data_IF_725837936290
#
_entry.id   IF_725837936290
#
_cell.length_a   1.000
_cell.length_b   1.000
_cell.length_c   1.000
_cell.angle_alpha   90.00
_cell.angle_beta   90.00
_cell.angle_gamma   90.00
#
_symmetry.space_group_name_H-M   'P 1'
#
loop_
_entity.id
_entity.type
_entity.pdbx_description
1 polymer ?
#
# COMPACT_ATOMS: atom_id res chain seq x y z
N UNK A 1 -0.04 3.25 -3.14
CA UNK A 1 0.55 1.84 -2.53
C UNK A 1 0.80 1.47 -1.54
N UNK A 2 0.94 2.19 -0.33
CA UNK A 2 1.32 1.57 1.23
C UNK A 2 -0.29 1.28 1.95
N UNK A 3 -1.19 1.97 1.44
CA UNK A 3 -2.54 1.46 2.30
C UNK A 3 -3.39 0.14 1.47
N UNK A 4 -2.77 -0.61 0.59
CA UNK A 4 -3.17 -2.00 -0.10
C UNK A 4 -2.18 -2.82 0.83
N UNK A 5 -1.09 -2.26 1.26
CA UNK A 5 -0.21 -3.03 2.08
C UNK A 5 -0.92 -3.37 3.56
N UNK A 6 -1.85 -2.45 3.70
CA UNK A 6 -2.04 -2.80 5.37
C UNK A 6 -3.31 -4.17 5.26
N UNK A 7 -3.60 -4.69 3.75
CA UNK A 7 -3.96 -5.73 3.66
C UNK A 7 -3.39 -7.31 3.76
N UNK A 8 -2.36 -7.18 3.69
CA UNK A 8 -0.57 -8.03 3.70
C UNK A 8 -1.41 -9.45 3.93
N UNK A 9 -2.01 -9.41 5.23
CA UNK A 9 -1.81 -10.97 5.77
C UNK A 9 -2.47 -11.73 4.64
N UNK A 10 -3.92 -12.06 4.20
CA UNK A 10 -4.68 -12.35 3.58
C UNK A 10 -4.17 -12.34 1.86
N UNK A 11 -3.44 -11.28 1.47
CA UNK A 11 -2.89 -11.21 0.01
C UNK A 11 -1.66 -11.65 0.39
N UNK A 12 -0.83 -11.61 1.37
CA UNK A 12 0.60 -13.41 1.42
C UNK A 12 0.20 -14.47 1.32
N UNK A 13 -1.24 -14.83 1.80
CA UNK A 13 -1.84 -16.47 1.72
C UNK A 13 -2.18 -16.76 0.47
N UNK A 14 -2.85 -15.26 -0.42
CA UNK A 14 -2.90 -16.13 -1.70
C UNK A 14 -1.97 -15.69 -2.88
N UNK A 15 -0.77 -15.11 -2.62
CA UNK A 15 0.17 -15.08 -3.13
C UNK A 15 1.41 -16.43 -3.31
N UNK A 16 0.90 -16.44 -2.24
CA UNK A 16 2.11 -17.84 -1.33
C UNK A 16 1.53 -19.15 -1.82
N UNK A 17 0.10 -18.98 -2.14
CA UNK A 17 -0.72 -20.18 -2.56
C UNK A 17 -0.13 -20.50 -4.34
N UNK A 18 0.03 -18.90 -4.74
CA UNK A 18 -0.28 -18.62 -6.21
C UNK A 18 0.92 -18.97 -6.54
N UNK A 19 2.02 -19.14 -6.01
CA UNK A 19 3.86 -18.92 -5.64
C UNK A 19 3.91 -20.38 -5.85
N UNK A 20 3.70 -21.18 -4.63
CA UNK A 20 3.33 -22.56 -4.32
C UNK A 20 2.79 -23.39 -5.62
N UNK A 21 1.90 -22.90 -5.97
CA UNK A 21 1.13 -23.65 -7.32
C UNK A 21 2.39 -23.44 -9.03
N UNK A 22 2.77 -21.94 -8.88
CA UNK A 22 3.24 -21.79 -10.14
C UNK A 22 4.91 -22.72 -9.86
N UNK A 23 5.22 -22.65 -9.04
CA UNK A 23 6.54 -23.81 -8.54
C UNK A 23 6.27 -25.27 -8.61
N UNK A 24 4.88 -25.65 -8.27
CA UNK A 24 4.89 -26.95 -8.91
C UNK A 24 4.73 -27.31 -10.30
N UNK A 25 4.23 -26.26 -11.03
CA UNK A 25 3.93 -26.37 -12.41
C UNK A 25 5.26 -26.36 -13.29
N UNK A 26 6.51 -25.48 -12.68
CA UNK A 26 7.72 -25.33 -13.15
C UNK A 26 8.47 -27.01 -12.64
N UNK A 27 8.19 -27.26 -11.73
CA UNK A 27 9.02 -28.18 -10.77
C UNK A 27 8.60 -29.60 -11.95
N UNK A 28 7.14 -29.69 -12.38
CA UNK A 28 6.55 -30.65 -13.58
C UNK A 28 7.08 -30.60 -14.95
N UNK A 29 8.30 -29.82 -14.99
CA UNK A 29 8.53 -29.32 -16.55
C UNK A 29 10.21 -29.06 -16.50
N UNK A 30 10.56 -30.23 -15.19
CA UNK A 30 12.46 -30.65 -15.21
C UNK A 30 13.05 -29.54 -15.03
N UNK A 31 12.82 -28.53 -14.95
CA UNK A 31 13.80 -27.06 -14.68
C UNK A 31 14.51 -27.30 -13.66
N UNK A 32 15.62 -27.94 -13.97
CA UNK A 32 17.06 -27.93 -12.70
C UNK A 32 16.95 -27.27 -11.68
N UNK A 33 16.87 -27.23 -10.80
CA UNK A 33 16.58 -26.90 -9.25
C UNK A 33 17.62 -25.25 -8.94
N UNK A 34 18.26 -25.55 -9.49
CA UNK A 34 19.68 -24.04 -9.80
C UNK A 34 18.89 -23.15 -9.67
N UNK A 35 18.08 -23.04 -11.31
CA UNK A 35 17.42 -21.92 -12.23
C UNK A 35 16.40 -21.36 -11.11
N UNK A 36 15.64 -22.21 -10.64
CA UNK A 36 14.57 -21.47 -9.51
C UNK A 36 15.39 -20.82 -8.52
N UNK A 37 16.62 -21.19 -8.12
CA UNK A 37 17.53 -20.77 -6.89
C UNK A 37 17.32 -19.06 -7.56
N UNK A 38 18.30 -18.62 -8.41
CA UNK A 38 18.68 -17.75 -9.44
C UNK A 38 16.91 -17.03 -9.64
N UNK A 39 16.28 -16.95 -10.09
CA UNK A 39 15.28 -16.89 -10.55
C UNK A 39 14.61 -16.09 -8.75
N UNK A 40 14.31 -16.44 -7.68
CA UNK A 40 13.61 -15.93 -6.48
C UNK A 40 15.13 -14.80 -6.09
N UNK A 41 16.32 -14.53 -6.41
CA UNK A 41 17.14 -13.73 -5.89
C UNK A 41 17.54 -12.93 -6.64
N UNK A 42 17.50 -13.12 -8.33
CA UNK A 42 17.24 -11.98 -9.27
C UNK A 42 16.64 -11.02 -9.87
N UNK A 43 14.72 -11.71 -9.75
CA UNK A 43 14.27 -10.77 -9.55
C UNK A 43 13.74 -9.47 -8.52
N UNK A 44 13.84 -9.59 -7.48
CA UNK A 44 14.28 -8.55 -6.46
C UNK A 44 15.35 -7.35 -6.45
N UNK A 45 16.20 -8.04 -6.85
CA UNK A 45 17.87 -7.81 -6.85
C UNK A 45 17.84 -6.71 -8.06
N UNK A 46 17.17 -7.20 -9.26
CA UNK A 46 16.86 -5.92 -10.44
C UNK A 46 16.19 -5.41 -10.44
N UNK A 47 15.10 -5.58 -9.44
CA UNK A 47 13.86 -4.07 -9.15
C UNK A 47 14.91 -3.16 -8.43
N UNK A 48 15.77 -3.53 -6.98
CA UNK A 48 15.94 -2.81 -6.26
C UNK A 48 17.20 -1.96 -7.06
N UNK A 49 18.03 -2.40 -7.75
CA UNK A 49 19.01 -1.73 -8.60
C UNK A 49 18.43 -0.79 -9.19
N UNK A 50 17.29 -0.82 -9.99
CA UNK A 50 16.54 -0.02 -11.04
C UNK A 50 16.00 1.28 -10.09
N UNK A 51 15.60 0.96 -9.05
CA UNK A 51 15.03 1.75 -8.85
C UNK A 51 15.83 2.65 -8.13
N UNK A 52 17.26 2.32 -7.30
CA UNK A 52 17.90 2.97 -6.82
C UNK A 52 18.80 3.62 -7.55
N UNK A 53 19.12 3.17 -8.97
CA UNK A 53 20.04 3.58 -10.16
C UNK A 53 19.41 4.82 -10.49
N UNK A 54 18.00 5.15 -11.34
CA UNK A 54 17.07 6.43 -10.89
C UNK A 54 17.48 7.25 -9.91
N UNK A 55 17.08 7.02 -8.88
CA UNK A 55 17.36 7.92 -7.25
C UNK A 55 19.23 8.57 -7.37
N UNK A 56 19.28 7.54 -7.56
CA UNK A 56 21.48 8.29 -7.69
C UNK A 56 21.58 9.27 -9.04
N UNK A 57 20.62 8.72 -10.53
CA UNK A 57 21.14 9.78 -11.38
C UNK A 57 20.24 11.11 -10.87
N UNK A 58 19.02 10.40 -10.57
CA UNK A 58 18.39 12.09 -10.45
C UNK A 58 19.35 13.00 -9.07
N UNK A 59 19.51 12.46 -7.95
CA UNK A 59 20.46 12.72 -6.92
C UNK A 59 21.93 13.46 -7.62
N UNK A 60 22.53 12.71 -8.51
CA UNK A 60 23.78 13.49 -9.03
C UNK A 60 23.88 14.60 -10.01
N UNK A 61 22.44 14.92 -10.23
CA UNK A 61 22.29 15.62 -11.53
C UNK A 61 21.95 16.89 -11.20
N UNK A 62 21.58 17.17 -10.16
CA UNK A 62 21.56 18.35 -8.83
C UNK A 62 22.36 18.67 -8.20
N UNK A 63 23.38 17.96 -7.88
CA UNK A 63 24.32 18.05 -6.92
C UNK A 63 25.88 18.52 -7.49
N UNK A 64 25.68 18.82 -8.99
CA UNK A 64 27.57 19.08 -9.21
C UNK A 64 27.73 20.47 -8.46
N UNK A 65 27.23 21.33 -8.39
CA UNK A 65 27.91 22.61 -7.54
C UNK A 65 28.53 22.59 -6.44
N UNK A 66 28.60 21.32 -5.98
CA UNK A 66 29.78 21.36 -4.39
C UNK A 66 30.85 20.90 -4.55
N UNK A 67 31.86 20.88 -3.62
CA UNK A 67 33.26 20.81 -3.36
C UNK A 67 33.49 19.28 -3.89
N UNK A 68 34.26 18.53 -4.35
CA UNK A 68 34.65 17.66 -5.39
C UNK A 68 35.41 16.15 -4.04
N UNK A 69 35.81 16.75 -2.77
CA UNK A 69 36.73 16.28 -2.07
C UNK A 69 35.74 15.48 -0.81
N UNK A 70 34.55 15.87 -0.31
CA UNK A 70 33.79 15.41 0.08
C UNK A 70 33.13 14.22 0.06
N UNK A 71 32.96 14.11 -1.26
CA UNK A 71 32.04 13.08 -1.81
C UNK A 71 32.51 11.66 -1.84
N UNK A 72 33.99 11.77 -1.71
CA UNK A 72 34.49 9.91 -1.26
C UNK A 72 33.94 9.41 -0.23
N UNK A 73 33.92 10.52 1.13
CA UNK A 73 34.03 10.30 2.18
C UNK A 73 32.53 9.79 2.69
N UNK A 74 31.22 10.31 2.12
CA UNK A 74 29.95 10.41 1.98
C UNK A 74 30.01 8.82 1.36
N UNK A 75 30.06 8.71 0.48
CA UNK A 75 29.97 7.01 -0.11
C UNK A 75 30.45 6.04 0.82
N UNK A 76 31.75 6.14 0.91
CA UNK A 76 31.72 5.16 2.31
C UNK A 76 31.11 5.30 3.27
N UNK A 77 30.59 6.30 3.88
CA UNK A 77 29.85 5.82 5.37
C UNK A 77 28.72 5.86 4.62
N UNK A 78 27.62 6.07 4.04
CA UNK A 78 26.53 5.53 3.55
C UNK A 78 26.47 4.31 2.89
N UNK A 79 27.56 3.56 2.31
CA UNK A 79 28.04 1.83 1.64
C UNK A 79 27.95 1.27 3.02
N UNK A 80 28.85 1.75 4.04
CA UNK A 80 28.64 1.10 5.47
C UNK A 80 27.05 1.02 6.34
N UNK A 81 26.92 2.33 6.49
CA UNK A 81 25.52 2.52 6.84
C UNK A 81 24.48 1.66 6.35
N UNK A 82 24.29 1.31 4.48
CA UNK A 82 23.28 0.34 4.43
C UNK A 82 23.68 -0.44 4.59
N UNK A 83 25.21 -1.30 4.97
CA UNK A 83 25.35 -3.01 4.79
C UNK A 83 24.80 -3.14 6.40
N UNK A 84 25.37 -2.33 7.33
CA UNK A 84 24.65 -2.17 8.84
C UNK A 84 23.49 -2.49 8.49
N UNK A 85 22.36 -1.13 7.87
CA UNK A 85 20.64 -1.47 7.97
C UNK A 85 19.93 -2.78 7.54
N UNK A 86 20.94 -2.97 6.14
CA UNK A 86 20.68 -4.48 5.60
C UNK A 86 20.93 -5.33 6.42
N UNK A 87 21.80 -5.73 6.95
CA UNK A 87 22.25 -6.98 8.10
C UNK A 87 21.08 -6.85 9.51
N UNK A 88 20.51 -5.17 9.63
CA UNK A 88 19.58 -5.26 10.88
C UNK A 88 18.26 -5.71 10.55
N UNK A 89 17.51 -5.39 9.06
CA UNK A 89 16.65 -6.13 8.67
C UNK A 89 16.54 -7.91 8.37
N UNK A 90 17.70 -7.75 7.53
CA UNK A 90 17.81 -9.38 7.20
C UNK A 90 17.89 -10.14 8.63
N UNK A 91 18.32 -9.54 10.03
CA UNK A 91 18.40 -10.50 10.66
C UNK A 91 16.89 -10.33 11.92
N UNK A 92 16.43 -8.94 11.36
CA UNK A 92 15.09 -9.05 12.39
C UNK A 92 13.59 -9.45 11.51
N UNK A 93 14.12 -9.61 10.18
CA UNK A 93 13.00 -10.44 9.20
C UNK A 93 12.40 -11.75 9.65
N UNK A 94 13.59 -11.99 10.41
CA UNK A 94 13.01 -13.41 10.73
C UNK A 94 12.34 -13.36 12.42
N UNK A 95 12.18 -12.53 13.15
CA UNK A 95 12.02 -12.51 14.48
C UNK A 95 10.92 -11.58 14.37
N UNK A 96 9.91 -10.31 13.70
CA UNK A 96 9.64 -9.22 13.46
C UNK A 96 8.14 -9.89 12.54
N UNK A 97 6.91 -10.02 13.35
CA UNK A 97 6.01 -9.60 12.38
C UNK A 97 5.88 -9.14 11.36
N UNK A 98 6.16 -9.70 10.76
CA UNK A 98 6.21 -9.10 8.69
C UNK A 98 4.70 -7.76 8.84
N UNK A 99 4.08 -7.77 9.19
CA UNK A 99 2.53 -6.88 9.42
C UNK A 99 3.28 -5.72 9.84
N UNK A 100 3.98 -5.45 11.25
CA UNK A 100 4.54 -4.43 12.02
C UNK A 100 5.58 -3.49 11.35
N UNK A 101 6.16 -4.74 10.43
CA UNK A 101 7.00 -3.75 9.57
C UNK A 101 6.65 -3.58 8.47
N UNK A 102 5.79 -3.81 7.82
CA UNK A 102 5.24 -2.88 6.76
C UNK A 102 4.57 -1.60 6.91
N UNK A 103 3.88 -1.76 8.19
CA UNK A 103 3.14 -0.59 9.14
C UNK A 103 4.33 0.17 9.26
N UNK A 104 5.62 0.21 9.86
CA UNK A 104 6.66 0.91 10.37
C UNK A 104 7.00 1.38 9.13
N UNK A 105 7.62 0.58 7.61
CA UNK A 105 8.26 1.20 6.81
C UNK A 105 7.25 2.47 6.61
N UNK A 106 6.12 1.96 5.90
CA UNK A 106 4.60 2.96 5.71
C UNK A 106 4.37 4.29 6.30
N UNK A 107 4.80 4.15 7.55
CA UNK A 107 4.73 5.20 8.33
C UNK A 107 6.18 5.87 8.18
N UNK A 108 7.27 5.74 7.91
CA UNK A 108 8.15 5.85 7.59
C UNK A 108 8.47 6.66 6.48
N UNK A 109 7.94 5.97 5.31
CA UNK A 109 7.45 6.92 4.09
C UNK A 109 6.69 8.21 4.09
N UNK A 110 5.61 8.22 4.78
CA UNK A 110 4.94 9.16 5.13
C UNK A 110 4.97 10.10 6.12
N UNK A 111 6.06 10.07 6.70
CA UNK A 111 7.09 10.69 7.39
C UNK A 111 7.56 11.80 5.91
N UNK A 112 8.87 11.07 5.48
CA UNK A 112 9.50 11.54 4.79
C UNK A 112 9.03 12.84 3.62
N UNK A 113 7.77 11.86 2.81
CA UNK A 113 6.81 12.81 2.04
C UNK A 113 6.63 13.36 2.97
N UNK A 114 5.91 13.70 4.12
CA UNK A 114 5.65 14.96 4.64
C UNK A 114 6.96 16.19 4.60
N UNK A 115 8.07 15.80 4.75
CA UNK A 115 9.02 16.68 5.47
C UNK A 115 9.28 16.97 3.27
N UNK A 116 9.29 16.27 2.23
CA UNK A 116 9.56 16.69 0.76
C UNK A 116 8.58 17.72 0.30
N UNK A 117 7.58 17.33 1.41
CA UNK A 117 5.86 18.51 0.67
C UNK A 117 6.69 19.98 1.21
N UNK A 118 6.67 19.91 2.90
CA UNK A 118 7.39 20.98 3.18
C UNK A 118 8.49 21.99 2.86
N UNK A 119 9.41 20.78 2.46
CA UNK A 119 10.56 21.17 1.42
C UNK A 119 9.97 22.08 0.07
N UNK A 120 9.41 21.20 -0.53
CA UNK A 120 8.82 21.69 -1.90
C UNK A 120 8.23 22.74 -1.42
N UNK A 121 7.66 23.34 -0.41
CA UNK A 121 7.19 24.91 -0.18
C UNK A 121 8.18 25.98 -0.11
N UNK A 122 9.06 25.37 0.94
CA UNK A 122 10.06 26.49 0.77
C UNK A 122 10.84 27.08 -0.20
N UNK A 123 10.97 25.90 -1.29
CA UNK A 123 11.65 25.98 -2.66
C UNK A 123 11.04 27.27 -3.62
N UNK A 124 9.71 26.88 -3.84
CA UNK A 124 8.46 27.98 -4.00
C UNK A 124 8.42 29.29 -3.64
N UNK A 125 8.72 28.94 -2.26
CA UNK A 125 8.79 30.30 -1.33
C UNK A 125 9.89 31.33 -1.77
N UNK A 126 10.93 30.37 -1.56
CA UNK A 126 12.17 30.94 -1.91
C UNK A 126 12.26 31.34 -3.20
N UNK A 127 12.47 30.27 -4.07
CA UNK A 127 11.98 31.08 -5.86
C UNK A 127 11.08 32.31 -5.91
N UNK A 128 9.38 32.81 -5.19
CA UNK A 128 9.17 33.54 -5.76
C UNK A 128 10.00 35.16 -4.78
N UNK A 129 10.73 34.73 -4.25
CA UNK A 129 11.22 35.58 -3.70
C UNK A 129 12.50 35.97 -4.29
N UNK A 130 13.00 35.45 -4.86
CA UNK A 130 14.22 35.81 -5.66
C UNK A 130 13.77 36.39 -6.92
N UNK A 131 12.41 36.61 -7.14
CA UNK A 131 12.24 37.11 -8.17
C UNK A 131 12.05 38.17 -7.76
N UNK A 132 11.38 38.93 -7.12
CA UNK A 132 11.11 39.98 -6.51
C UNK A 132 12.50 40.84 -5.70
N UNK A 133 13.27 40.27 -5.82
CA UNK A 133 14.66 40.92 -4.99
C UNK A 133 15.51 41.12 -5.90
N UNK A 134 15.39 40.48 -7.35
CA UNK A 134 16.46 40.22 -8.45
C UNK A 134 17.76 39.52 -7.53
N UNK A 135 17.57 38.77 -6.41
CA UNK A 135 18.84 38.69 -6.04
C UNK A 135 18.74 37.21 -6.48
N UNK A 136 19.73 36.59 -6.97
CA UNK A 136 19.69 35.03 -6.62
C UNK A 136 20.42 34.22 -5.26
N UNK A 137 19.57 34.32 -4.79
CA UNK A 137 19.37 33.93 -2.81
C UNK A 137 19.26 32.53 -2.98
N UNK A 138 20.40 31.95 -3.28
CA UNK A 138 20.68 30.45 -3.29
C UNK A 138 21.30 30.19 -1.69
N UNK A 139 21.57 31.29 -0.95
CA UNK A 139 22.51 31.54 0.38
C UNK A 139 21.96 32.25 1.36
N UNK A 140 21.39 31.72 1.92
CA UNK A 140 20.47 31.61 3.71
C UNK A 140 20.80 32.65 4.52
N UNK A 141 19.92 33.73 3.59
CA UNK A 141 19.91 35.07 4.35
C UNK A 141 19.05 35.92 4.37
N UNK A 142 18.09 35.79 2.92
CA UNK A 142 17.01 36.70 2.59
C UNK A 142 15.74 36.14 2.60
N UNK A 143 14.89 36.10 3.60
CA UNK A 143 13.83 35.50 3.35
C UNK A 143 12.64 36.46 4.14
N UNK A 144 11.38 36.34 3.26
CA UNK A 144 10.31 37.42 3.78
C UNK A 144 9.75 37.51 5.02
N UNK A 145 10.44 38.24 5.68
CA UNK A 145 9.89 38.32 7.43
C UNK A 145 8.05 38.42 7.56
N UNK A 146 7.43 38.53 6.46
CA UNK A 146 6.18 39.05 6.75
C UNK A 146 5.53 37.69 6.60
N UNK A 147 6.20 36.49 6.29
CA UNK A 147 5.18 35.31 6.34
C UNK A 147 5.93 33.89 7.08
N UNK A 148 7.14 34.22 7.50
CA UNK A 148 8.11 34.05 8.36
C UNK A 148 7.72 33.69 10.08
N UNK A 149 7.11 32.92 10.41
CA UNK A 149 6.79 32.61 11.85
C UNK A 149 8.40 32.01 12.94
N UNK A 150 9.26 31.99 12.54
CA UNK A 150 10.42 32.02 13.53
C UNK A 150 11.56 31.84 12.14
N UNK A 151 13.02 32.35 12.87
CA UNK A 151 14.53 32.20 11.97
C UNK A 151 15.13 32.03 13.37
N UNK A 152 15.62 30.90 13.76
CA UNK A 152 16.48 30.29 14.18
C UNK A 152 17.88 30.55 13.74
N UNK A 153 18.74 30.97 14.99
CA UNK A 153 20.11 31.17 14.41
C UNK A 153 20.95 30.09 15.17
N UNK A 154 20.72 29.04 15.26
CA UNK A 154 20.99 27.40 15.56
C UNK A 154 20.51 26.74 14.96
N UNK A 155 20.60 25.77 15.00
CA UNK A 155 20.06 24.37 13.83
C UNK A 155 20.13 24.54 12.78
N UNK A 156 20.76 25.28 11.66
CA UNK A 156 21.04 25.38 10.42
C UNK A 156 21.23 24.34 9.65
N UNK A 157 20.46 23.30 9.00
CA UNK A 157 20.65 22.50 8.18
C UNK A 157 21.74 22.68 7.22
N UNK A 158 22.09 23.32 6.76
CA UNK A 158 23.08 24.41 5.94
C UNK A 158 24.62 24.42 6.04
N UNK A 159 24.62 24.15 7.80
CA UNK A 159 26.24 24.55 8.34
C UNK A 159 26.68 23.68 8.41
N UNK A 160 27.99 23.24 7.54
CA UNK A 160 28.67 22.05 7.76
C UNK A 160 28.98 21.47 9.59
N UNK A 161 29.21 22.53 10.35
CA UNK A 161 29.52 22.70 11.75
C UNK A 161 28.46 22.08 12.72
N UNK A 162 26.66 22.44 12.63
CA UNK A 162 25.66 22.78 12.87
C UNK A 162 25.50 20.70 13.23
N UNK A 163 26.06 19.74 12.92
CA UNK A 163 25.76 18.40 13.10
C UNK A 163 24.61 18.00 12.23
N UNK A 164 24.15 16.94 12.80
CA UNK A 164 22.78 16.31 12.36
C UNK A 164 21.86 16.54 11.70
N UNK A 165 21.77 17.68 11.73
CA UNK A 165 20.48 18.76 11.59
C UNK A 165 20.15 18.50 9.94
N UNK A 166 21.25 18.23 9.00
CA UNK A 166 20.99 17.87 7.33
C UNK A 166 20.23 16.41 7.36
N UNK A 167 20.40 15.25 8.67
CA UNK A 167 19.62 14.43 8.61
C UNK A 167 18.17 14.66 9.02
N UNK A 168 17.24 15.34 9.41
CA UNK A 168 16.56 16.12 10.21
C UNK A 168 15.58 16.64 9.30
N UNK A 169 16.40 17.56 8.42
CA UNK A 169 15.83 18.02 7.22
C UNK A 169 15.65 17.68 5.80
N UNK A 170 16.52 16.02 5.74
CA UNK A 170 16.29 15.53 5.11
C UNK A 170 14.89 14.49 5.24
N UNK A 171 15.00 13.99 6.38
CA UNK A 171 13.58 13.01 6.95
C UNK A 171 12.62 14.13 7.52
N UNK A 172 12.46 14.77 8.43
CA UNK A 172 11.41 15.01 8.87
C UNK A 172 11.09 16.68 8.25
N UNK A 173 11.66 17.31 7.31
CA UNK A 173 11.73 18.51 6.66
C UNK A 173 11.82 19.81 7.41
N UNK A 174 12.55 19.64 8.63
CA UNK A 174 13.35 20.71 9.38
C UNK A 174 13.77 21.79 8.64
N UNK A 175 13.76 22.76 9.46
CA UNK A 175 14.05 24.31 8.61
C UNK A 175 14.20 25.22 9.53
N UNK A 176 15.71 25.80 10.28
CA UNK A 176 15.82 26.65 10.81
C UNK A 176 15.01 27.96 11.07
N UNK A 177 14.56 28.44 9.40
CA UNK A 177 13.76 29.28 9.37
C UNK A 177 12.58 28.74 8.68
N UNK A 178 11.40 28.57 9.12
CA UNK A 178 9.89 28.19 9.04
C UNK A 178 8.96 29.49 8.73
N UNK A 179 8.37 29.31 7.35
CA UNK A 179 7.29 29.98 7.53
C UNK A 179 5.86 29.24 7.21
N UNK A 180 4.85 30.20 7.59
CA UNK A 180 3.28 30.06 7.44
C UNK A 180 2.76 28.88 6.42
N UNK A 181 3.83 29.05 5.20
CA UNK A 181 3.46 28.19 4.26
C UNK A 181 3.62 26.57 4.52
N UNK A 182 5.13 26.70 4.87
CA UNK A 182 5.54 25.19 5.27
C UNK A 182 4.85 24.43 6.33
N UNK A 183 4.95 25.30 7.23
CA UNK A 183 3.59 25.04 8.62
C UNK A 183 2.15 24.58 7.91
N UNK A 184 1.58 25.29 7.51
CA UNK A 184 0.48 24.53 7.14
C UNK A 184 -0.24 23.70 5.95
N UNK A 185 0.94 23.44 4.91
CA UNK A 185 1.67 22.35 4.24
C UNK A 185 1.78 21.22 5.04
N UNK A 186 2.71 20.96 5.91
CA UNK A 186 2.59 20.35 6.83
C UNK A 186 1.33 19.40 7.50
N UNK A 187 0.68 20.27 8.41
CA UNK A 187 -0.44 20.04 8.85
C UNK A 187 -1.81 19.74 7.93
N UNK A 188 -1.72 20.25 6.55
CA UNK A 188 -2.67 20.02 5.62
C UNK A 188 -2.26 18.51 5.02
N UNK A 189 -0.86 18.57 4.94
CA UNK A 189 -0.36 16.84 4.41
C UNK A 189 -1.10 16.04 5.26
N UNK A 190 -1.30 16.04 6.81
CA UNK A 190 -1.28 15.18 7.75
C UNK A 190 -3.03 14.86 8.01
N UNK A 191 -3.54 16.39 7.66
CA UNK A 191 -5.29 16.13 7.76
C UNK A 191 -5.92 15.30 6.59
N UNK A 192 -4.86 15.63 4.99
CA UNK A 192 -5.48 14.51 3.98
C UNK A 192 -5.49 13.58 4.11
N UNK A 193 -3.66 12.98 4.80
CA UNK A 193 -4.00 11.44 4.97
C UNK A 193 -5.01 10.52 6.00
N UNK A 194 -5.04 11.62 7.57
CA UNK A 194 -6.07 11.20 7.77
C UNK A 194 -7.76 10.86 7.19
N UNK A 195 -7.90 11.99 6.58
CA UNK A 195 -9.15 11.88 5.40
C UNK A 195 -8.82 10.86 4.66
N UNK A 196 -8.08 10.44 3.86
CA UNK A 196 -7.90 9.53 3.41
C UNK A 196 -7.97 8.05 3.87
N UNK A 197 -7.58 7.97 4.75
CA UNK A 197 -7.10 6.84 5.46
C UNK A 197 -8.91 6.39 6.36
N UNK A 198 -9.35 7.16 7.08
CA UNK A 198 -10.71 7.57 7.15
C UNK A 198 -11.53 7.20 6.03
N UNK A 199 -11.94 7.46 5.03
CA UNK A 199 -12.50 7.35 3.71
C UNK A 199 -12.24 5.98 2.76
N UNK A 200 -11.09 5.29 3.01
CA UNK A 200 -11.14 4.26 2.75
C UNK A 200 -11.25 2.68 3.74
N UNK A 201 -11.31 3.69 4.89
CA UNK A 201 -11.91 2.64 6.02
C UNK A 201 -13.48 2.51 6.21
N UNK A 202 -13.70 3.87 5.83
CA UNK A 202 -15.36 3.82 5.37
C UNK A 202 -15.88 3.05 4.03
N UNK A 203 -15.26 3.15 3.16
CA UNK A 203 -15.49 2.62 1.67
C UNK A 203 -15.72 0.90 2.02
N UNK A 204 -14.15 0.62 2.74
CA UNK A 204 -14.11 -0.60 2.95
C UNK A 204 -15.31 -1.26 4.04
N UNK A 205 -15.94 -0.64 5.02
CA UNK A 205 -16.86 -0.98 5.83
C UNK A 205 -18.42 -1.29 4.82
N UNK A 206 -18.40 -0.30 4.27
CA UNK A 206 -19.41 -0.02 2.95
C UNK A 206 -19.62 -1.00 2.37
N UNK A 207 -18.61 -1.80 1.58
CA UNK A 207 -18.20 -2.75 0.40
C UNK A 207 -18.71 -4.22 1.40
N UNK A 208 -18.49 -4.15 2.58
CA UNK A 208 -18.10 -5.12 3.24
C UNK A 208 -19.81 -5.35 3.44
N UNK A 209 -20.75 -4.85 3.93
CA UNK A 209 -22.34 -4.07 4.49
C UNK A 209 -22.87 -4.30 3.53
N UNK A 210 -22.80 -4.13 1.81
CA UNK A 210 -23.16 -4.51 0.51
C UNK A 210 -22.81 -5.71 0.54
N UNK A 211 -21.80 -6.47 0.35
CA UNK A 211 -21.65 -7.50 0.48
C UNK A 211 -22.57 -9.06 1.10
N UNK A 212 -22.80 -8.35 2.51
CA UNK A 212 -23.51 -9.41 3.32
C UNK A 212 -25.07 -9.17 3.09
N UNK A 213 -25.68 -7.63 2.68
CA UNK A 213 -27.04 -7.58 2.04
C UNK A 213 -27.28 -8.68 0.77
N UNK A 214 -26.08 -8.29 0.15
CA UNK A 214 -26.31 -9.10 -1.16
C UNK A 214 -26.56 -10.67 -0.98
N UNK A 215 -25.47 -11.00 -0.20
CA UNK A 215 -25.87 -12.56 0.64
C UNK A 215 -27.05 -12.83 1.00
N UNK A 216 -27.47 -12.25 1.72
CA UNK A 216 -28.73 -12.05 2.30
C UNK A 216 -29.75 -12.58 1.25
N UNK A 217 -29.97 -11.43 0.21
CA UNK A 217 -31.00 -11.14 -0.41
C UNK A 217 -30.98 -12.97 -1.39
N UNK A 218 -29.69 -13.57 -1.56
CA UNK A 218 -29.40 -14.54 -2.88
C UNK A 218 -29.71 -15.68 -1.76
N UNK A 219 -29.80 -15.90 -0.35
CA UNK A 219 -30.49 -16.45 0.73
C UNK A 219 -32.01 -16.87 0.33
N UNK A 220 -32.17 -15.92 0.84
CA UNK A 220 -33.71 -15.04 0.52
C UNK A 220 -34.53 -16.00 -0.89
N UNK A 221 -33.86 -15.74 -1.67
CA UNK A 221 -34.94 -16.24 -3.15
C UNK A 221 -34.10 -17.45 -3.39
N UNK A 222 -33.03 -18.05 -2.84
CA UNK A 222 -32.96 -19.90 -2.85
C UNK A 222 -34.15 -20.03 -2.17
N UNK A 223 -34.18 -19.79 -1.18
CA UNK A 223 -35.26 -20.19 -0.04
C UNK A 223 -36.48 -20.07 -0.76
N UNK A 224 -36.92 -19.20 -1.82
CA UNK A 224 -38.34 -19.24 -2.27
C UNK A 224 -38.57 -20.03 -3.54
N UNK A 225 -37.75 -19.97 -3.87
CA UNK A 225 -37.24 -21.08 -5.09
C UNK A 225 -37.43 -22.21 -4.48
N UNK A 226 -36.65 -22.49 -3.25
CA UNK A 226 -36.91 -24.38 -2.96
C UNK A 226 -38.63 -24.16 -2.65
N UNK A 227 -39.06 -23.52 -1.61
CA UNK A 227 -40.38 -23.57 -1.71
C UNK A 227 -41.43 -23.64 -2.70
N UNK A 228 -41.21 -22.97 -3.86
CA UNK A 228 -41.59 -23.02 -5.08
C UNK A 228 -41.83 -24.43 -5.83
N UNK A 229 -40.53 -25.29 -5.66
CA UNK A 229 -40.27 -26.55 -6.20
C UNK A 229 -40.67 -27.30 -5.20
N UNK A 230 -40.95 -27.22 -4.13
CA UNK A 230 -41.52 -27.97 -3.36
C UNK A 230 -42.70 -28.26 -3.42
N UNK A 231 -43.44 -27.01 -3.27
CA UNK A 231 -44.99 -26.84 -3.72
C UNK A 231 -45.43 -27.36 -5.13
N UNK A 232 -44.66 -27.23 -6.06
CA UNK A 232 -45.04 -27.97 -7.33
C UNK A 232 -44.66 -29.28 -7.63
N UNK A 233 -43.84 -30.14 -6.61
CA UNK A 233 -43.47 -31.34 -6.25
C UNK A 233 -44.62 -32.46 -5.68
N UNK A 234 -45.76 -31.50 -4.55
CA UNK A 234 -46.58 -31.59 -4.31
C UNK A 234 -47.94 -32.06 -4.98
N UNK A 235 -48.07 -31.01 -5.86
CA UNK A 235 -49.09 -30.66 -6.99
C UNK A 235 -49.14 -31.81 -7.75
N UNK A 236 -47.78 -32.33 -8.35
CA UNK A 236 -47.58 -33.44 -8.87
C UNK A 236 -47.72 -35.08 -8.62
N UNK A 237 -47.06 -34.68 -7.23
CA UNK A 237 -47.50 -36.00 -6.62
C UNK A 237 -48.92 -36.17 -5.83
N UNK A 238 -49.59 -35.42 -6.02
CA UNK A 238 -51.29 -34.90 -5.24
C UNK A 238 -52.10 -35.51 -6.50
N UNK A 239 -51.63 -35.42 -7.51
CA UNK A 239 -52.05 -35.61 -9.11
C UNK A 239 -52.18 -37.14 -9.54
N UNK A 240 -50.87 -37.68 -9.00
CA UNK A 240 -50.65 -39.19 -9.32
C UNK A 240 -51.34 -40.18 -8.18
N UNK A 241 -51.20 -39.80 -6.91
CA UNK A 241 -52.42 -40.72 -6.23
C UNK A 241 -53.73 -40.34 -6.55
N UNK A 242 -54.21 -39.63 -7.12
CA UNK A 242 -55.84 -39.12 -7.51
C UNK A 242 -56.06 -40.37 -8.69
N UNK A 243 -55.11 -39.99 -9.87
CA UNK A 243 -55.07 -40.96 -10.74
C UNK A 243 -54.73 -42.62 -10.60
N UNK A 244 -54.09 -43.04 -9.82
CA UNK A 244 -54.01 -44.44 -9.26
C UNK A 244 -54.77 -44.75 -8.94
N UNK A 245 -56.01 -43.65 -7.81
CA UNK A 245 -56.64 -44.39 -6.69
C UNK A 245 -58.19 -44.37 -7.64
N UNK A 246 -58.12 -43.30 -8.94
CA UNK A 246 -59.20 -43.92 -10.09
C UNK A 246 -59.38 -44.78 -10.62
N UNK A 247 -57.67 -44.95 -11.25
CA UNK A 247 -57.67 -46.94 -11.74
C UNK A 247 -58.09 -48.15 -11.09
N UNK A 248 -57.83 -47.73 -9.52
CA UNK A 248 -57.93 -48.92 -8.59
C UNK A 248 -59.79 -49.29 -8.85
N UNK A 249 -60.39 -48.31 -8.72
CA UNK A 249 -61.97 -48.94 -8.83
C UNK A 249 -62.62 -49.42 -9.97
N UNK A 250 -61.86 -49.11 -10.62
CA UNK A 250 -62.08 -49.45 -12.12
C UNK A 250 -62.00 -51.22 -12.26
N UNK A 251 -60.48 -51.48 -11.73
CA UNK A 251 -60.31 -52.53 -12.34
C UNK A 251 -61.05 -53.85 -10.75
N UNK A 252 -61.77 -53.12 -10.22
CA UNK A 252 -62.82 -54.09 -9.49
C UNK A 252 -64.17 -54.66 -9.56
N UNK A 253 -64.83 -54.02 -10.77
CA UNK A 253 -65.76 -54.07 -11.58
C UNK A 253 -66.00 -54.66 -12.66
N UNK A 254 -64.65 -55.43 -13.14
CA UNK A 254 -64.78 -56.46 -14.11
C UNK A 254 -64.57 -57.56 -13.87
N UNK A 255 -64.46 -57.37 -12.47
CA UNK A 255 -64.33 -58.99 -11.96
C UNK A 255 -65.72 -59.49 -11.56
N UNK A 256 -66.66 -59.06 -11.57
CA UNK A 256 -68.06 -59.60 -10.99
C UNK A 256 -69.24 -59.82 -12.13
N UNK A 257 -68.66 -59.98 -13.04
CA UNK A 257 -70.00 -60.16 -14.35
C UNK A 257 -69.83 -61.22 -15.09
N UNK A 258 -68.81 -62.21 -14.15
CA UNK A 258 -68.59 -63.93 -14.82
C UNK A 258 -69.39 -64.66 -13.51
N UNK A 259 -70.56 -64.56 -13.48
CA UNK A 259 -71.74 -65.80 -12.66
C UNK A 259 -72.86 -65.35 -13.94
#
# INVERSE_FOLDING_TARGET
>A
MGIAMLRTNQIQEKWRTKLAKALEHENSRGLKNSSRRYALFILPFITVLREGLEAIVFIGGVTFTEKIQAIPIAVVAGMICGFCVGYIIYRGGNMMNLHKFFVASTCLLLLVAAGLMARAVTAFEANTWNRLTNTQSDDAGTYDPRVNVWGLQCCNPNDPNAGGWAFFNAVLGWSNVASIGTILSYILYWFAIMAALTFLKLRRRRAAVKAELLNADKVALADEKAEMVLEGEVQSGGVLKTELAGNSKTGEVEGIQQM
#
